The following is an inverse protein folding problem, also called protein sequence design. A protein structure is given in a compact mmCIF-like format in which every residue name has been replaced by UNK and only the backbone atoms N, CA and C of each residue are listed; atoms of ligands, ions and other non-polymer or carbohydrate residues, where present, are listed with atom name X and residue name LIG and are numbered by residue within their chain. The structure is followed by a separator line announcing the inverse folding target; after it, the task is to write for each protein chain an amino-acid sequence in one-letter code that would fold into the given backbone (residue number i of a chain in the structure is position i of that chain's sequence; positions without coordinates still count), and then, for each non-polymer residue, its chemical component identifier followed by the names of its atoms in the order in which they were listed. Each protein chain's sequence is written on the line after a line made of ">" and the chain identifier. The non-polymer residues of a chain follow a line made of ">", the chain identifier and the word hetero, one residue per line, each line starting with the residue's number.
data_IF_704029055704
#
_entry.id   IF_704029055704
#
_cell.length_a   1.000
_cell.length_b   1.000
_cell.length_c   1.000
_cell.angle_alpha   90.00
_cell.angle_beta   90.00
_cell.angle_gamma   90.00
#
_symmetry.space_group_name_H-M   'P 1'
#
loop_
_entity.id
_entity.type
_entity.pdbx_description
1 polymer ?
#
# COMPACT_ATOMS: atom_id res chain seq x y z
N UNK A 1 -8.50 2.85 -26.78
CA UNK A 1 -9.50 3.65 -25.20
C UNK A 1 -7.91 3.54 -24.26
N UNK A 2 -6.76 4.21 -24.15
CA UNK A 2 -6.58 4.38 -23.20
C UNK A 2 -6.92 4.88 -22.18
N UNK A 3 -7.64 3.99 -21.14
CA UNK A 3 -7.93 4.31 -19.57
C UNK A 3 -6.96 4.52 -18.52
N UNK A 4 -6.70 6.20 -18.76
CA UNK A 4 -5.72 6.64 -18.06
C UNK A 4 -6.30 6.54 -16.54
N UNK A 5 -5.07 6.66 -15.50
CA UNK A 5 -5.63 6.48 -14.14
C UNK A 5 -6.93 7.06 -14.06
N UNK A 6 -7.61 6.40 -13.41
CA UNK A 6 -9.24 6.95 -12.75
C UNK A 6 -8.51 7.70 -11.75
N UNK A 7 -8.39 9.01 -12.03
CA UNK A 7 -8.76 9.94 -10.95
C UNK A 7 -10.04 10.64 -10.35
N UNK A 8 -9.92 9.45 -8.89
CA UNK A 8 -11.12 10.02 -8.36
C UNK A 8 -11.04 11.06 -7.83
N UNK A 9 -12.25 12.23 -8.05
CA UNK A 9 -12.18 13.96 -7.35
C UNK A 9 -12.12 13.92 -5.38
N UNK A 10 -11.28 14.96 -5.20
CA UNK A 10 -11.22 14.81 -4.13
C UNK A 10 -12.76 15.13 -3.47
N UNK A 11 -12.78 14.74 -2.18
CA UNK A 11 -13.74 15.23 -1.67
C UNK A 11 -13.89 15.77 -0.35
N UNK A 12 -14.72 17.48 -0.55
CA UNK A 12 -14.86 18.36 0.60
C UNK A 12 -15.18 17.65 2.03
N UNK A 13 -15.69 16.74 2.01
CA UNK A 13 -15.91 16.64 3.57
C UNK A 13 -14.61 15.88 4.45
N UNK A 14 -13.67 15.95 3.76
CA UNK A 14 -13.06 15.20 4.26
C UNK A 14 -11.52 16.74 5.25
N UNK A 15 -11.68 16.76 6.37
CA UNK A 15 -10.81 18.27 6.83
C UNK A 15 -9.47 18.39 6.88
N UNK A 16 -9.27 17.16 7.10
CA UNK A 16 -8.19 16.41 8.00
C UNK A 16 -7.54 16.84 6.70
N UNK A 17 -5.70 17.13 7.48
CA UNK A 17 -4.98 17.73 6.24
C UNK A 17 -3.54 15.84 6.43
N UNK A 18 -3.65 15.78 5.48
CA UNK A 18 -3.14 14.30 4.98
C UNK A 18 -1.77 14.36 4.46
N UNK A 19 -0.55 13.82 4.71
CA UNK A 19 0.50 14.16 3.57
C UNK A 19 1.15 12.62 3.86
N UNK A 20 1.64 12.56 2.67
CA UNK A 20 2.49 11.27 2.26
C UNK A 20 3.61 11.22 2.11
N UNK A 21 4.70 11.16 2.68
CA UNK A 21 5.90 10.95 2.08
C UNK A 21 6.36 10.18 1.80
N UNK A 22 6.66 9.86 0.41
CA UNK A 22 7.49 8.84 -0.78
C UNK A 22 8.67 9.10 -1.06
N UNK A 23 9.13 7.67 -1.71
CA UNK A 23 10.29 8.21 -2.42
C UNK A 23 10.05 7.66 -3.73
N UNK A 24 10.81 8.65 -4.97
CA UNK A 24 11.00 8.22 -6.15
C UNK A 24 12.23 7.39 -6.34
N UNK A 25 13.00 7.22 -5.71
CA UNK A 25 14.09 6.23 -6.19
C UNK A 25 13.32 4.92 -5.49
N UNK A 26 13.70 4.30 -7.45
CA UNK A 26 13.25 2.80 -7.24
C UNK A 26 14.16 2.03 -6.76
N UNK A 27 15.42 2.12 -5.82
CA UNK A 27 16.15 0.96 -5.63
C UNK A 27 15.92 0.48 -4.49
N UNK A 28 14.16 0.96 -3.82
CA UNK A 28 13.29 0.19 -2.10
C UNK A 28 12.29 -0.11 -2.90
N UNK A 29 12.27 -1.30 -4.29
CA UNK A 29 10.63 -1.74 -4.60
C UNK A 29 9.54 -1.89 -3.26
N UNK A 30 10.13 -2.20 -2.60
CA UNK A 30 9.21 -2.39 -1.75
C UNK A 30 8.56 -1.44 -0.93
N UNK A 31 9.35 -0.02 -0.92
CA UNK A 31 8.95 1.41 -0.26
C UNK A 31 8.22 1.85 -1.69
N UNK A 32 8.47 1.96 -2.26
CA UNK A 32 7.84 2.66 -3.03
C UNK A 32 6.13 1.61 -3.72
N UNK A 33 6.37 0.53 -3.65
CA UNK A 33 5.27 0.28 -4.07
C UNK A 33 4.44 0.35 -2.82
N UNK A 34 4.88 -0.13 -1.40
CA UNK A 34 4.16 0.51 -0.48
C UNK A 34 3.39 1.84 -0.13
N UNK A 35 4.05 3.26 -0.71
CA UNK A 35 4.27 4.35 -0.98
C UNK A 35 2.78 4.78 -1.88
N UNK A 36 2.89 3.60 -3.33
CA UNK A 36 2.28 3.46 -4.11
C UNK A 36 0.46 2.76 -3.42
N UNK A 37 0.62 2.14 -2.23
CA UNK A 37 -0.78 1.38 -2.20
C UNK A 37 -1.35 2.85 -1.34
N UNK A 38 -0.47 3.36 -0.30
CA UNK A 38 -1.03 4.87 0.97
C UNK A 38 -1.85 5.41 0.19
N UNK A 39 -0.90 5.76 -1.24
CA UNK A 39 -1.74 7.12 -2.47
C UNK A 39 -3.11 5.96 -2.71
N UNK A 40 -2.96 5.12 -3.41
CA UNK A 40 -4.24 4.87 -4.46
C UNK A 40 -5.47 4.44 -3.08
N UNK A 41 -4.84 3.95 -1.76
CA UNK A 41 -6.51 4.12 -0.98
C UNK A 41 -7.02 5.06 -0.71
N UNK A 42 -5.99 6.50 -0.48
CA UNK A 42 -6.61 7.63 -0.43
C UNK A 42 -7.39 8.26 -1.25
N UNK A 43 -6.82 7.84 -2.45
CA UNK A 43 -7.22 8.14 -3.67
C UNK A 43 -8.86 7.61 -3.96
N UNK A 44 -8.95 6.40 -4.13
CA UNK A 44 -10.25 5.71 -3.99
C UNK A 44 -10.91 6.05 -2.83
N UNK A 45 -10.70 6.73 -1.58
CA UNK A 45 -11.54 7.53 -0.63
C UNK A 45 -12.25 8.47 -1.17
N UNK A 46 -10.97 9.25 -2.23
CA UNK A 46 -11.84 10.55 -2.39
C UNK A 46 -10.75 11.71 -1.51
N UNK A 47 -10.06 11.25 -0.82
CA UNK A 47 -9.39 11.99 0.43
C UNK A 47 -8.09 12.86 -0.20
N UNK A 48 -8.56 14.39 -0.18
CA UNK A 48 -6.73 15.07 -0.69
C UNK A 48 -6.01 14.78 0.46
N UNK A 49 -4.73 15.17 -0.12
CA UNK A 49 -3.65 14.34 0.10
C UNK A 49 -2.38 14.89 -0.58
N UNK A 50 -1.25 15.72 0.42
CA UNK A 50 -0.51 15.87 -0.65
C UNK A 50 0.65 14.84 -0.23
N UNK A 51 1.64 14.86 -1.81
CA UNK A 51 2.15 13.99 -1.51
C UNK A 51 3.59 14.87 -1.93
N UNK A 52 4.62 14.33 -0.83
CA UNK A 52 5.68 15.01 -0.65
C UNK A 52 7.20 13.48 -1.02
N UNK A 53 7.61 14.02 -2.45
CA UNK A 53 9.05 13.52 -3.16
C UNK A 53 10.26 13.56 -1.64
N UNK A 54 10.83 12.88 -1.09
CA UNK A 54 11.88 12.67 -0.12
C UNK A 54 13.08 12.81 -0.77
N UNK A 55 12.82 12.27 -1.79
CA UNK A 55 14.32 11.99 -2.89
C UNK A 55 15.42 13.39 -3.34
N UNK A 56 16.32 13.65 -2.92
CA UNK A 56 17.27 14.89 -3.14
C UNK A 56 17.44 15.59 -4.22
N UNK A 57 17.35 15.14 -4.63
CA UNK A 57 17.53 15.31 -6.71
C UNK A 57 16.29 15.85 -6.82
N UNK A 58 15.05 15.83 -6.44
CA UNK A 58 13.68 16.75 -6.76
C UNK A 58 13.89 17.68 -6.11
N UNK A 59 14.96 18.23 -5.08
CA UNK A 59 15.00 19.49 -4.19
C UNK A 59 15.57 20.74 -5.16
N UNK A 60 16.45 20.06 -6.31
CA UNK A 60 17.26 20.87 -6.89
C UNK A 60 16.72 21.84 -8.19
N UNK A 61 15.24 20.58 -8.65
CA UNK A 61 14.65 21.46 -9.89
C UNK A 61 13.44 22.26 -9.62
N UNK A 62 14.20 23.04 -8.44
CA UNK A 62 13.19 24.11 -8.40
C UNK A 62 11.19 24.31 -7.60
N UNK A 63 10.65 23.01 -7.81
CA UNK A 63 9.51 22.54 -7.95
C UNK A 63 8.65 22.57 -6.35
N UNK A 64 9.82 23.07 -5.38
CA UNK A 64 9.53 22.02 -3.92
C UNK A 64 9.69 23.02 -3.01
N UNK A 65 8.99 24.07 -2.66
CA UNK A 65 9.34 25.39 -2.02
C UNK A 65 8.36 24.89 -0.74
N UNK A 66 7.33 24.07 -0.66
CA UNK A 66 6.25 23.54 -0.60
C UNK A 66 6.55 22.61 0.07
N UNK A 67 7.30 21.70 -0.12
CA UNK A 67 8.01 20.05 0.06
C UNK A 67 9.24 20.45 1.03
N UNK A 68 10.08 21.14 0.53
CA UNK A 68 11.53 22.24 1.09
C UNK A 68 10.58 22.28 3.06
N UNK A 69 9.72 22.95 2.45
CA UNK A 69 9.06 23.61 4.17
C UNK A 69 8.60 22.59 4.79
N UNK A 70 7.44 21.49 4.21
CA UNK A 70 7.27 20.49 5.17
C UNK A 70 8.35 19.39 5.42
N UNK A 71 9.73 19.08 4.74
CA UNK A 71 10.83 18.38 5.15
C UNK A 71 11.38 19.22 6.28
N UNK A 72 11.62 20.33 5.86
CA UNK A 72 12.43 21.41 7.53
C UNK A 72 11.19 20.80 8.42
N UNK A 73 10.16 21.06 8.57
CA UNK A 73 9.37 21.63 9.42
C UNK A 73 9.63 19.84 10.39
N UNK A 74 9.16 18.88 9.58
CA UNK A 74 9.25 17.51 10.08
C UNK A 74 10.75 17.20 10.60
N UNK A 75 11.62 17.53 10.05
CA UNK A 75 13.40 17.37 10.33
C UNK A 75 13.50 18.21 11.97
N UNK A 76 13.02 19.03 12.03
CA UNK A 76 12.91 20.14 13.08
C UNK A 76 11.90 19.62 14.35
N UNK A 77 11.16 19.16 14.00
CA UNK A 77 10.03 18.24 14.60
C UNK A 77 10.30 16.78 15.51
N UNK A 78 11.25 16.55 14.55
CA UNK A 78 11.58 14.74 14.86
C UNK A 78 10.81 13.73 15.06
N UNK A 79 9.68 14.16 13.62
CA UNK A 79 9.09 13.13 13.83
C UNK A 79 8.70 12.65 12.56
N UNK A 80 10.10 12.42 12.05
CA UNK A 80 10.31 11.39 10.92
C UNK A 80 10.99 10.12 11.28
N UNK A 81 10.41 9.22 11.56
CA UNK A 81 11.08 8.17 11.53
C UNK A 81 11.95 7.69 10.72
N UNK A 82 13.27 6.74 11.44
CA UNK A 82 14.41 6.40 10.71
C UNK A 82 14.73 5.14 11.26
N UNK A 83 15.53 4.47 10.71
CA UNK A 83 15.73 2.59 10.48
C UNK A 83 16.76 2.86 11.34
N UNK A 84 17.39 1.52 11.86
CA UNK A 84 18.24 1.13 12.18
C UNK A 84 19.96 1.84 11.80
N UNK A 85 20.00 2.03 10.36
CA UNK A 85 21.16 2.93 9.43
C UNK A 85 20.96 3.89 9.43
N UNK A 86 20.42 4.97 10.34
CA UNK A 86 19.90 6.26 9.86
C UNK A 86 18.71 6.60 8.41
N UNK A 87 18.82 5.71 7.88
CA UNK A 87 17.95 5.85 6.48
C UNK A 87 15.91 5.93 6.78
N UNK A 88 15.75 7.04 6.39
CA UNK A 88 14.40 7.17 6.56
C UNK A 88 13.19 5.87 6.60
N UNK A 89 12.40 5.42 7.11
CA UNK A 89 11.75 4.15 6.62
C UNK A 89 10.45 5.06 5.76
N UNK A 90 10.16 4.67 4.30
CA UNK A 90 9.05 5.18 3.69
C UNK A 90 8.39 4.06 3.12
N UNK A 91 6.99 4.19 3.14
CA UNK A 91 6.40 5.72 3.11
C UNK A 91 5.91 5.95 4.20
N UNK A 92 6.03 7.45 4.78
CA UNK A 92 5.34 7.82 5.91
C UNK A 92 3.82 8.58 5.59
N UNK A 93 3.46 8.43 6.68
CA UNK A 93 1.44 9.05 6.12
C UNK A 93 1.41 9.96 7.71
N UNK A 94 1.36 11.08 7.55
CA UNK A 94 0.84 12.12 8.87
C UNK A 94 -0.60 12.63 8.23
N UNK A 95 -1.26 12.57 9.06
CA UNK A 95 -2.31 13.55 9.34
C UNK A 95 -2.44 14.08 11.06
N UNK A 96 -2.95 15.56 10.36
CA UNK A 96 -2.79 16.95 10.96
C UNK A 96 -1.49 16.94 11.77
N UNK A 97 -0.20 16.16 10.95
CA UNK A 97 1.16 16.23 11.37
C UNK A 97 1.27 15.30 11.94
N UNK A 98 0.42 14.21 12.90
CA UNK A 98 1.01 12.98 13.55
C UNK A 98 1.32 12.13 12.86
N UNK A 99 2.07 11.48 12.88
CA UNK A 99 2.64 10.25 12.18
C UNK A 99 1.59 9.42 12.45
N UNK A 100 1.08 8.46 11.75
CA UNK A 100 0.24 7.07 11.32
C UNK A 100 0.94 5.84 11.35
N UNK A 101 1.95 6.20 10.36
CA UNK A 101 2.95 4.62 10.19
C UNK A 101 2.78 4.80 8.54
N UNK A 102 2.75 3.45 8.08
CA UNK A 102 3.17 3.11 6.44
C UNK A 102 1.68 2.93 6.19
N UNK A 103 1.88 1.56 4.88
CA UNK A 103 0.31 1.99 3.79
C UNK A 103 -0.13 0.75 4.73
N UNK A 104 0.55 -0.27 5.48
CA UNK A 104 -0.37 -1.47 6.45
C UNK A 104 -1.17 -0.63 7.40
N UNK A 105 -0.57 0.32 8.04
CA UNK A 105 -0.82 1.23 9.16
C UNK A 105 -2.42 1.80 9.17
N UNK A 106 -2.13 2.48 7.60
CA UNK A 106 -3.74 3.07 7.06
C UNK A 106 -4.43 2.31 6.63
N UNK A 107 -4.21 0.62 6.01
CA UNK A 107 -4.98 0.32 5.95
C UNK A 107 -6.44 -0.26 7.46
N UNK A 108 -5.38 -0.78 8.30
CA UNK A 108 -5.61 -0.99 9.27
C UNK A 108 -6.67 -0.10 9.60
N UNK A 109 -6.53 1.28 9.90
CA UNK A 109 -7.21 2.01 10.68
C UNK A 109 -8.76 2.17 9.68
N UNK A 110 -8.57 1.82 8.21
CA UNK A 110 -9.44 1.73 7.78
C UNK A 110 -10.63 0.51 7.52
N UNK A 111 -9.57 -0.44 7.35
CA UNK A 111 -10.45 -2.17 8.05
C UNK A 111 -11.17 -1.77 9.23
N UNK A 112 -10.43 -1.28 10.29
CA UNK A 112 -11.20 -0.84 11.83
C UNK A 112 -12.62 0.20 11.88
N UNK A 113 -12.32 0.97 10.88
CA UNK A 113 -13.90 2.10 10.58
C UNK A 113 -13.07 3.32 11.19
N UNK A 114 -11.84 3.60 11.65
CA UNK A 114 -11.62 4.37 12.71
C UNK A 114 -10.98 5.32 11.41
N UNK A 115 -10.55 5.70 9.83
CA UNK A 115 -9.38 6.28 8.90
C UNK A 115 -10.84 7.46 9.16
N UNK A 116 -11.76 7.07 8.50
CA UNK A 116 -13.05 8.05 7.82
C UNK A 116 -12.91 8.98 9.32
N UNK A 117 -13.23 8.52 10.66
CA UNK A 117 -13.40 9.51 12.10
C UNK A 117 -12.40 10.30 11.79
N UNK A 118 -11.37 9.80 11.72
CA UNK A 118 -9.66 10.52 11.96
C UNK A 118 -9.64 11.82 10.66
N UNK A 119 -10.27 11.32 9.47
CA UNK A 119 -10.05 12.37 8.33
C UNK A 119 -11.31 13.30 9.08
N UNK A 120 -12.33 13.26 9.17
CA UNK A 120 -13.51 13.87 9.84
C UNK A 120 -13.00 14.59 10.60
N UNK A 121 -12.57 14.74 10.99
CA UNK A 121 -11.74 15.43 12.83
C UNK A 121 -12.61 14.90 13.98
N UNK A 122 -13.27 13.76 13.70
CA UNK A 122 -14.53 13.56 14.76
C UNK A 122 -13.81 12.38 16.01
N UNK A 123 -12.39 11.40 15.37
CA UNK A 123 -12.21 11.02 16.18
C UNK A 123 -10.47 11.62 16.51
N UNK A 124 -9.75 11.11 17.72
CA UNK A 124 -8.08 11.24 17.52
C UNK A 124 -7.19 9.84 17.50
N UNK A 125 -6.37 10.30 16.58
CA UNK A 125 -5.45 9.34 15.71
C UNK A 125 -4.90 8.51 16.96
N UNK A 126 -4.51 8.60 18.06
CA UNK A 126 -3.73 8.63 18.89
C UNK A 126 -4.58 7.22 20.06
N UNK A 127 -5.41 7.78 20.44
CA UNK A 127 -6.61 6.74 21.02
C UNK A 127 -7.69 6.40 20.66
N UNK A 128 -8.44 7.08 19.40
CA UNK A 128 -9.28 6.41 18.50
C UNK A 128 -10.39 7.19 19.30
N UNK A 129 -11.02 7.00 20.86
CA UNK A 129 -11.92 7.07 21.49
C UNK A 129 -12.62 8.55 21.85
N UNK A 130 -11.61 9.09 21.97
CA UNK A 130 -11.64 10.76 21.92
C UNK A 130 -12.40 11.55 21.29
N UNK A 131 -13.47 11.96 21.38
CA UNK A 131 -14.13 12.63 20.30
C UNK A 131 -13.63 14.18 19.96
N UNK A 132 -13.02 14.68 18.80
CA UNK A 132 -12.78 15.59 18.26
C UNK A 132 -13.17 16.54 17.97
N UNK A 133 -13.31 17.71 17.87
CA UNK A 133 -13.45 18.81 16.78
C UNK A 133 -12.68 19.35 15.87
N UNK A 134 -13.40 20.06 14.80
CA UNK A 134 -11.81 20.09 14.30
C UNK A 134 -11.41 21.36 14.53
N UNK A 135 -11.72 22.17 15.09
CA UNK A 135 -10.90 23.63 16.29
C UNK A 135 -10.04 22.99 16.95
N UNK A 136 -10.15 22.09 17.29
CA UNK A 136 -8.99 21.42 18.81
C UNK A 136 -8.05 21.26 18.13
N UNK A 137 -6.51 22.06 19.05
CA UNK A 137 -5.24 21.83 18.44
C UNK A 137 -4.33 20.57 19.66
N UNK A 138 -5.19 20.12 20.05
CA UNK A 138 -5.29 18.96 21.48
C UNK A 138 -5.89 18.36 21.45
N UNK A 139 -5.72 16.85 21.70
CA UNK A 139 -6.47 15.56 22.15
C UNK A 139 -7.15 15.89 23.85
N UNK A 140 -8.33 16.39 23.59
CA UNK A 140 -8.87 16.50 25.64
C UNK A 140 -8.73 15.22 26.62
N UNK A 141 -8.80 14.13 25.59
CA UNK A 141 -7.65 12.99 26.91
C UNK A 141 -6.71 13.10 27.39
N UNK A 142 -6.25 13.65 28.64
CA UNK A 142 -6.08 14.02 30.02
C UNK A 142 -4.17 12.79 29.31
N UNK A 143 -4.46 11.68 29.36
CA UNK A 143 -3.34 10.84 29.07
C UNK A 143 -2.97 10.37 27.56
N UNK A 144 -4.01 11.16 26.53
CA UNK A 144 -3.14 10.95 24.76
C UNK A 144 -2.03 12.49 24.91
N UNK A 145 -2.52 13.45 25.24
CA UNK A 145 -0.95 14.31 24.95
C UNK A 145 -1.05 14.66 23.49
N UNK A 146 -2.00 14.03 22.40
CA UNK A 146 -1.53 14.20 20.55
C UNK A 146 -1.61 15.98 20.75
N UNK A 147 -1.37 16.56 19.88
CA UNK A 147 -1.19 17.80 19.29
C UNK A 147 -1.79 17.56 17.93
N UNK A 148 -2.51 18.40 17.00
CA UNK A 148 -2.93 18.78 16.05
C UNK A 148 -2.50 20.00 15.64
N UNK A 149 -1.68 19.77 14.69
CA UNK A 149 -0.72 20.78 14.24
C UNK A 149 -0.16 20.53 12.53
N UNK A 150 -1.28 21.15 11.49
CA UNK A 150 -0.82 20.68 10.26
C UNK A 150 0.73 20.78 9.86
N UNK A 151 0.88 20.47 9.15
CA UNK A 151 2.11 20.38 8.61
C UNK A 151 2.72 21.74 7.34
N UNK A 152 1.66 21.82 6.38
CA UNK A 152 1.31 23.02 5.49
C UNK A 152 0.66 23.67 5.51
N UNK A 153 0.06 24.02 6.41
CA UNK A 153 -1.44 24.57 6.46
C UNK A 153 -1.35 25.87 5.08
N UNK A 154 -2.61 26.18 4.04
CA UNK A 154 -3.04 26.90 2.98
C UNK A 154 -1.76 26.58 1.98
N UNK A 155 -1.28 25.37 1.97
CA UNK A 155 -0.32 25.11 0.96
C UNK A 155 -1.24 24.01 0.38
N UNK A 156 -0.97 23.45 -1.13
CA UNK A 156 -1.60 22.79 -1.94
C UNK A 156 -2.51 22.09 -1.47
N UNK A 157 -4.04 23.35 -1.49
CA UNK A 157 -5.17 22.89 -0.58
C UNK A 157 -6.24 22.06 -2.09
N UNK A 158 -7.01 21.59 -0.93
CA UNK A 158 -8.04 21.11 -2.07
C UNK A 158 -8.94 21.97 -3.00
N UNK A 159 -9.04 23.07 -3.15
CA UNK A 159 -9.31 24.20 -3.58
C UNK A 159 -8.66 24.36 -5.03
N UNK A 160 -7.30 24.50 -4.67
CA UNK A 160 -6.32 24.08 -5.58
C UNK A 160 -6.20 23.30 -6.64
N UNK A 161 -6.49 21.61 -5.48
CA UNK A 161 -6.77 20.77 -6.44
C UNK A 161 -7.58 20.28 -7.46
N UNK A 162 -8.84 21.12 -7.00
CA UNK A 162 -10.23 21.04 -7.36
C UNK A 162 -9.97 21.75 -8.70
N UNK A 163 -9.26 23.25 -8.80
CA UNK A 163 -9.20 24.28 -9.91
C UNK A 163 -7.88 23.17 -10.78
N UNK A 164 -7.15 22.95 -10.10
CA UNK A 164 -6.32 22.04 -11.43
C UNK A 164 -7.28 20.86 -12.21
N UNK A 165 -8.03 20.24 -11.41
CA UNK A 165 -8.82 19.04 -12.36
C UNK A 165 -9.42 20.10 -12.89
N UNK A 166 -10.62 20.78 -13.32
CA UNK A 166 -11.35 21.43 -13.62
C UNK A 166 -10.63 22.17 -15.24
N UNK A 167 -9.62 22.82 -15.22
CA UNK A 167 -8.81 22.80 -16.51
C UNK A 167 -7.63 22.25 -17.27
N UNK A 168 -7.91 20.77 -16.58
CA UNK A 168 -7.51 19.86 -17.76
C UNK A 168 -8.35 19.44 -18.38
N UNK A 169 -9.87 19.22 -17.94
CA UNK A 169 -11.15 18.81 -18.58
C UNK A 169 -11.50 19.85 -19.97
N UNK A 170 -10.95 20.85 -19.72
CA UNK A 170 -11.40 21.95 -21.00
C UNK A 170 -10.46 21.96 -21.76
N UNK A 171 -9.07 21.64 -21.50
CA UNK A 171 -7.82 21.75 -22.77
C UNK A 171 -8.11 20.61 -24.25
N UNK A 172 -8.68 19.23 -23.49
CA UNK A 172 -9.02 18.38 -24.75
C UNK A 172 -10.22 18.24 -25.44
N UNK A 173 -10.53 19.78 -25.64
CA UNK A 173 -11.64 19.25 -26.93
C UNK A 173 -11.68 19.99 -28.04
N UNK A 174 -10.32 20.60 -28.45
CA UNK A 174 -10.27 22.04 -29.07
C UNK A 174 -9.33 21.23 -30.40
N UNK A 175 -8.70 19.71 -30.30
CA UNK A 175 -8.29 18.96 -31.54
C UNK A 175 -8.71 18.17 -32.34
N UNK A 176 -9.60 18.01 -32.84
CA UNK A 176 -10.29 17.17 -33.45
C UNK A 176 -11.33 17.89 -34.92
N UNK A 177 -11.03 17.88 -35.90
CA UNK A 177 -11.94 17.58 -37.38
C UNK A 177 -11.36 19.22 -37.90
N UNK A 178 -10.55 19.61 -38.81
CA UNK A 178 -10.05 20.07 -39.72
C UNK A 178 -10.24 18.39 -40.66
N UNK A 179 -11.13 18.05 -40.74
CA UNK A 179 -11.11 16.45 -42.27
C UNK A 179 -10.83 17.72 -43.52
N UNK A 180 -9.49 17.88 -43.45
CA UNK A 180 -9.26 18.66 -44.97
C UNK A 180 -9.85 17.17 -46.22
N UNK A 181 -10.87 18.41 -46.66
CA UNK A 181 -11.25 17.70 -48.46
C UNK A 181 -10.22 17.95 -49.23
N UNK A 182 -9.24 16.34 -49.21
CA UNK A 182 -8.47 16.52 -50.70
C UNK A 182 -8.93 15.74 -51.59
N UNK A 183 -9.79 16.99 -52.15
CA UNK A 183 -9.91 16.92 -54.16
C UNK A 183 -9.33 15.70 -54.89
N UNK A 184 -9.53 14.49 -54.95
CA UNK A 184 -8.89 14.03 -56.20
C UNK A 184 -9.02 14.18 -57.07
N UNK A 185 -7.89 15.09 -57.46
CA UNK A 185 -7.51 14.79 -59.23
C UNK A 185 -7.17 13.92 -59.60
N UNK A 186 -7.76 13.33 -60.59
CA UNK A 186 -7.49 11.90 -61.94
C UNK A 186 -6.19 12.85 -62.35
N UNK A 187 -5.14 11.90 -62.52
CA UNK A 187 -4.16 12.14 -63.68
C UNK A 187 -3.23 10.59 -63.11
N UNK A 188 -3.35 9.68 -65.15
CA UNK A 188 -3.05 8.84 -65.36
C UNK A 188 -1.56 8.77 -65.70
N UNK A 189 -0.80 7.98 -65.07
CA UNK A 189 0.70 7.53 -65.61
C UNK A 189 1.03 6.40 -65.11
N UNK A 190 1.15 5.14 -65.73
CA UNK A 190 2.47 4.09 -66.16
C UNK A 190 3.15 3.57 -65.37
N UNK A 191 2.95 2.61 -65.41
CA UNK A 191 3.85 1.29 -64.23
C UNK A 191 5.05 1.20 -65.70
N UNK A 192 6.13 1.25 -64.76
CA UNK A 192 7.07 -0.34 -65.18
C UNK A 192 7.62 -1.07 -64.86
N UNK A 193 7.12 -2.32 -65.62
CA UNK A 193 7.57 -3.29 -65.36
C UNK A 193 9.30 -3.93 -65.29
N UNK A 194 10.11 -4.24 -64.07
CA UNK A 194 11.13 -4.69 -64.18
C UNK A 194 11.25 -6.09 -63.98
N UNK A 195 12.40 -7.15 -64.55
CA UNK A 195 12.13 -8.36 -64.86
C UNK A 195 13.11 -8.51 -63.92
N UNK A 196 13.54 -9.99 -62.99
CA UNK A 196 14.18 -11.36 -62.76
C UNK A 196 15.81 -10.97 -62.46
N UNK A 197 16.13 -11.40 -61.56
CA UNK A 197 17.24 -12.22 -61.74
C UNK A 197 17.18 -13.51 -60.46
N UNK A 198 17.80 -14.53 -60.42
CA UNK A 198 17.79 -15.73 -59.47
C UNK A 198 19.37 -15.66 -59.19
N UNK A 199 19.48 -16.41 -58.10
CA UNK A 199 21.18 -16.79 -57.81
C UNK A 199 20.48 -17.89 -56.64
N UNK A 200 20.59 -18.72 -56.69
CA UNK A 200 20.98 -20.17 -55.62
C UNK A 200 22.07 -20.20 -54.84
N UNK A 201 21.66 -20.82 -53.09
CA UNK A 201 21.66 -22.09 -53.22
C UNK A 201 21.99 -21.52 -51.73
N UNK A 202 22.11 -23.10 -50.46
CA UNK A 202 21.14 -23.95 -50.23
C UNK A 202 20.71 -24.10 -48.94
N UNK A 203 19.66 -25.21 -49.19
CA UNK A 203 18.92 -25.92 -47.90
C UNK A 203 19.37 -26.99 -46.96
N UNK A 204 19.51 -26.69 -45.96
CA UNK A 204 19.89 -27.70 -44.38
C UNK A 204 18.90 -27.40 -43.73
N UNK A 205 17.72 -28.27 -43.58
CA UNK A 205 16.59 -29.29 -42.84
C UNK A 205 16.74 -29.46 -41.15
N UNK A 206 15.49 -29.21 -40.88
CA UNK A 206 15.54 -29.97 -39.49
C UNK A 206 15.22 -29.34 -38.17
N UNK A 207 14.16 -28.98 -37.68
CA UNK A 207 12.64 -30.03 -37.14
C UNK A 207 12.02 -29.08 -35.95
N UNK A 208 10.36 -28.62 -36.52
CA UNK A 208 9.35 -29.09 -35.81
C UNK A 208 9.53 -29.81 -34.42
N UNK A 209 8.78 -28.76 -33.81
CA UNK A 209 7.47 -29.66 -33.27
C UNK A 209 6.80 -28.13 -32.26
N UNK A 210 5.80 -27.61 -31.97
CA UNK A 210 4.38 -27.83 -32.34
C UNK A 210 3.57 -27.14 -31.55
N UNK A 211 2.08 -26.57 -31.99
CA UNK A 211 0.95 -26.18 -31.62
C UNK A 211 0.89 -25.91 -30.02
N UNK A 212 0.09 -25.22 -29.67
CA UNK A 212 -1.61 -24.23 -30.43
C UNK A 212 -2.37 -25.19 -29.00
N UNK A 213 -3.33 -24.29 -28.52
CA UNK A 213 -4.23 -24.39 -27.89
C UNK A 213 -5.01 -23.45 -27.02
N UNK A 214 -5.95 -22.99 -27.83
CA UNK A 214 -6.76 -21.84 -27.52
C UNK A 214 -7.72 -22.44 -27.19
N UNK A 215 -8.85 -22.09 -26.41
CA UNK A 215 -10.00 -22.77 -26.19
C UNK A 215 -10.53 -21.76 -24.69
N UNK A 216 -12.03 -20.76 -25.40
CA UNK A 216 -12.69 -20.06 -24.93
C UNK A 216 -13.78 -20.57 -24.18
N UNK A 217 -14.83 -20.19 -23.74
CA UNK A 217 -16.06 -20.35 -23.27
C UNK A 217 -16.55 -20.63 -22.05
N UNK A 218 -17.49 -20.47 -21.43
CA UNK A 218 -18.87 -19.56 -21.41
C UNK A 218 -19.47 -19.68 -20.29
N UNK A 219 -20.11 -18.58 -20.35
CA UNK A 219 -21.66 -18.22 -19.01
C UNK A 219 -22.46 -20.05 -18.58
N UNK A 220 -22.34 -19.84 -17.61
CA UNK A 220 -23.97 -20.45 -16.94
C UNK A 220 -24.29 -19.90 -15.78
N UNK A 221 -25.40 -19.75 -15.35
CA UNK A 221 -26.01 -19.13 -14.16
C UNK A 221 -26.21 -20.30 -13.13
N UNK A 222 -27.11 -19.65 -12.10
CA UNK A 222 -27.94 -20.67 -10.97
C UNK A 222 -27.38 -21.18 -9.91
N UNK A 223 -28.04 -21.68 -8.80
CA UNK A 223 -29.10 -20.44 -8.20
C UNK A 223 -28.74 -20.49 -6.54
N UNK A 224 -29.07 -19.46 -5.73
CA UNK A 224 -29.09 -19.88 -4.43
C UNK A 224 -29.13 -20.77 -3.40
N UNK A 225 -28.25 -21.05 -2.43
CA UNK A 225 -29.12 -21.59 -1.29
C UNK A 225 -28.64 -21.30 0.04
N UNK A 226 -29.34 -21.01 1.27
CA UNK A 226 -28.73 -20.53 2.67
C UNK A 226 -27.84 -21.37 3.52
N UNK A 227 -26.97 -21.46 3.79
CA UNK A 227 -26.19 -21.32 5.31
C UNK A 227 -26.10 -22.76 6.03
N UNK A 228 -24.65 -23.01 6.09
CA UNK A 228 -24.30 -23.72 7.49
C UNK A 228 -22.67 -23.40 7.55
N UNK A 229 -22.21 -22.93 8.39
CA UNK A 229 -20.83 -22.92 9.04
C UNK A 229 -20.12 -23.76 8.97
N UNK A 230 -19.53 -24.54 8.71
CA UNK A 230 -18.47 -25.83 8.45
C UNK A 230 -16.93 -25.28 9.42
N UNK A 231 -16.78 -26.14 10.81
CA UNK A 231 -15.33 -25.45 11.49
C UNK A 231 -14.29 -26.24 10.93
N UNK A 232 -13.19 -25.74 10.37
CA UNK A 232 -12.00 -25.80 9.93
C UNK A 232 -11.38 -26.94 9.70
N UNK A 233 -11.29 -27.92 9.07
CA UNK A 233 -11.10 -29.63 9.00
C UNK A 233 -9.52 -28.96 9.66
N UNK A 234 -8.66 -29.70 10.73
CA UNK A 234 -7.77 -29.48 11.13
C UNK A 234 -6.93 -30.99 10.28
N UNK A 235 -5.76 -30.46 9.43
CA UNK A 235 -5.12 -31.15 8.88
C UNK A 235 -4.51 -32.66 10.15
N UNK A 236 -4.25 -33.83 9.63
CA UNK A 236 -3.82 -34.76 10.66
C UNK A 236 -2.03 -34.62 10.86
N UNK A 237 -1.65 -34.32 12.01
CA UNK A 237 -0.22 -34.07 12.42
C UNK A 237 0.91 -35.41 12.31
N UNK A 238 1.91 -35.51 11.47
CA UNK A 238 2.55 -36.25 11.52
C UNK A 238 3.11 -36.45 13.05
N UNK A 239 3.01 -37.82 13.70
CA UNK A 239 3.03 -38.38 15.39
C UNK A 239 4.79 -38.05 15.45
N UNK A 240 5.84 -37.82 14.64
CA UNK A 240 6.70 -37.92 14.43
C UNK A 240 7.55 -36.68 14.77
N UNK A 241 6.46 -35.08 15.13
CA UNK A 241 7.64 -34.31 14.99
C UNK A 241 6.95 -33.55 16.14
N UNK A 242 6.54 -34.14 17.37
CA UNK A 242 5.83 -33.99 18.78
C UNK A 242 7.11 -34.38 19.55
N UNK A 243 7.97 -35.00 19.52
CA UNK A 243 8.91 -35.94 20.79
C UNK A 243 10.33 -34.54 20.51
N UNK A 244 9.97 -33.76 19.20
CA UNK A 244 10.88 -32.90 19.33
C UNK A 244 10.77 -31.48 20.05
N UNK A 245 9.54 -31.10 19.65
CA UNK A 245 8.65 -29.94 19.99
C UNK A 245 9.23 -29.35 21.13
N UNK A 246 9.52 -28.43 21.49
CA UNK A 246 9.90 -27.62 22.96
C UNK A 246 8.16 -26.92 23.70
N UNK A 247 7.26 -27.08 22.77
CA UNK A 247 6.05 -26.75 23.00
C UNK A 247 4.78 -27.52 22.09
N UNK A 248 3.47 -27.59 23.27
CA UNK A 248 2.57 -28.91 22.42
C UNK A 248 1.58 -27.34 22.09
N UNK A 249 0.45 -28.14 21.04
CA UNK A 249 -0.87 -27.52 20.24
C UNK A 249 -1.49 -26.94 21.69
N UNK A 250 -1.74 -25.73 21.14
CA UNK A 250 -2.86 -25.06 22.49
C UNK A 250 -1.95 -24.91 23.90
N UNK A 251 -0.55 -24.88 23.55
CA UNK A 251 0.20 -24.44 24.79
C UNK A 251 0.02 -22.76 24.54
N UNK A 252 0.01 -21.80 25.61
CA UNK A 252 0.16 -20.28 25.81
C UNK A 252 1.52 -20.02 26.19
N UNK A 253 2.35 -18.79 25.28
CA UNK A 253 3.82 -19.24 25.01
C UNK A 253 3.63 -17.62 25.20
N UNK A 254 5.03 -17.18 25.06
CA UNK A 254 5.17 -15.63 24.68
C UNK A 254 5.82 -15.94 23.56
N UNK A 255 5.89 -14.45 22.36
CA UNK A 255 6.36 -14.57 21.48
C UNK A 255 7.23 -13.49 21.56
N UNK A 256 8.45 -13.43 20.99
CA UNK A 256 9.27 -11.32 20.56
C UNK A 256 9.04 -11.43 19.38
N UNK A 257 7.99 -10.23 19.17
CA UNK A 257 7.58 -9.47 18.19
C UNK A 257 8.99 -8.63 17.79
N UNK A 258 10.04 -8.63 16.95
CA UNK A 258 10.95 -7.62 16.55
C UNK A 258 10.16 -6.37 15.92
N UNK A 259 9.31 -6.05 15.57
CA UNK A 259 8.10 -4.85 15.10
C UNK A 259 7.66 -4.00 16.39
N UNK A 260 7.54 -5.12 17.42
CA UNK A 260 7.10 -4.70 18.52
C UNK A 260 8.00 -4.09 19.80
N UNK A 261 9.02 -4.82 19.21
CA UNK A 261 10.35 -4.67 19.98
C UNK A 261 9.99 -5.46 21.85
N UNK A 262 9.26 -5.92 21.53
CA UNK A 262 8.46 -6.89 23.11
C UNK A 262 8.06 -8.31 23.25
N UNK A 263 7.76 -9.21 24.25
CA UNK A 263 7.24 -10.34 24.28
C UNK A 263 5.60 -9.51 24.46
N UNK A 264 5.03 -10.92 23.04
CA UNK A 264 3.33 -11.25 22.81
C UNK A 264 2.96 -12.47 23.81
N UNK A 265 2.31 -12.19 23.86
CA UNK A 265 1.36 -13.27 24.23
C UNK A 265 0.57 -14.06 23.31
N UNK A 266 0.70 -15.71 22.99
CA UNK A 266 0.18 -16.39 21.76
C UNK A 266 0.07 -17.89 22.04
N UNK A 267 -0.94 -18.01 21.53
CA UNK A 267 -0.97 -19.50 21.68
C UNK A 267 -0.51 -20.80 20.20
N UNK A 268 0.00 -21.56 20.38
CA UNK A 268 0.18 -22.72 19.43
C UNK A 268 -0.71 -23.40 19.06
N UNK A 269 -0.88 -22.89 17.77
CA UNK A 269 -2.02 -23.47 16.59
C UNK A 269 -1.52 -24.67 15.83
N UNK A 270 -0.23 -24.52 15.45
CA UNK A 270 0.04 -25.33 14.55
C UNK A 270 1.80 -25.46 14.72
N UNK A 271 2.33 -27.09 14.46
CA UNK A 271 3.35 -27.49 14.57
C UNK A 271 4.36 -27.77 13.28
N UNK A 272 4.96 -27.13 12.92
CA UNK A 272 5.26 -27.69 11.04
C UNK A 272 7.25 -27.99 10.97
N UNK A 273 7.80 -28.77 10.20
CA UNK A 273 8.88 -28.99 10.37
C UNK A 273 9.03 -27.99 8.40
N UNK A 274 9.91 -27.25 9.14
CA UNK A 274 10.49 -26.46 7.35
C UNK A 274 12.13 -26.73 7.37
N UNK A 275 12.77 -27.16 6.30
CA UNK A 275 14.07 -27.21 5.88
C UNK A 275 14.56 -27.95 7.27
N UNK A 276 14.17 -28.67 7.85
CA UNK A 276 14.48 -29.24 8.68
C UNK A 276 14.68 -28.98 10.64
N UNK A 277 14.04 -27.45 10.04
CA UNK A 277 13.55 -26.58 11.63
C UNK A 277 12.27 -26.63 12.21
N UNK A 278 12.02 -27.14 13.30
CA UNK A 278 10.60 -26.65 14.01
C UNK A 278 10.18 -25.42 13.66
N UNK A 279 8.92 -25.06 13.38
CA UNK A 279 8.01 -23.91 13.11
C UNK A 279 6.93 -24.00 14.00
N UNK A 280 6.53 -22.81 14.57
CA UNK A 280 5.28 -23.11 15.13
C UNK A 280 4.51 -21.77 14.81
N UNK A 281 3.21 -21.97 14.26
CA UNK A 281 2.15 -21.17 13.66
C UNK A 281 1.46 -20.90 15.40
N UNK A 282 1.36 -19.68 15.25
CA UNK A 282 0.89 -18.74 16.67
C UNK A 282 -0.35 -17.75 16.01
N UNK A 283 -1.31 -17.83 16.69
CA UNK A 283 -2.43 -17.17 16.37
C UNK A 283 -2.39 -15.64 16.15
N UNK A 284 -1.09 -14.88 16.49
CA UNK A 284 -0.87 -14.00 15.76
C UNK A 284 0.44 -14.01 14.70
N UNK A 285 1.10 -15.27 14.90
CA UNK A 285 2.23 -14.97 13.57
C UNK A 285 2.79 -16.56 13.51
N UNK A 286 2.22 -17.08 11.79
CA UNK A 286 2.58 -18.10 11.35
C UNK A 286 3.71 -18.40 11.08
N UNK A 287 4.47 -19.09 11.45
CA UNK A 287 6.19 -20.09 11.18
C UNK A 287 6.96 -19.44 11.67
N UNK A 288 6.39 -18.96 13.29
CA UNK A 288 7.55 -18.34 13.90
C UNK A 288 8.79 -19.30 14.66
N UNK A 289 10.16 -18.90 14.46
CA UNK A 289 10.93 -20.11 15.02
C UNK A 289 11.39 -19.92 16.59
N UNK A 290 11.40 -21.29 16.65
CA UNK A 290 11.11 -21.41 18.22
C UNK A 290 12.44 -21.02 18.97
N UNK A 291 12.88 -20.36 18.55
CA UNK A 291 14.22 -19.25 19.10
C UNK A 291 13.43 -18.04 19.78
N UNK A 292 12.59 -17.28 19.39
CA UNK A 292 11.63 -16.42 19.37
C UNK A 292 10.26 -17.01 20.08
N UNK A 293 10.32 -18.01 20.95
CA UNK A 293 9.22 -18.47 21.78
C UNK A 293 9.59 -19.35 23.21
N UNK A 294 9.44 -18.30 24.15
CA UNK A 294 9.50 -18.58 25.36
C UNK A 294 7.90 -19.42 26.28
N UNK A 295 7.87 -20.16 27.04
CA UNK A 295 7.07 -20.73 28.00
C UNK A 295 6.20 -19.14 28.60
N UNK A 296 4.86 -19.26 29.09
CA UNK A 296 4.33 -17.89 29.22
C UNK A 296 4.87 -17.99 30.88
N UNK A 297 5.16 -16.95 31.07
CA UNK A 297 6.09 -16.39 32.94
C UNK A 297 4.50 -15.90 33.40
N UNK A 298 3.69 -16.61 34.52
CA UNK A 298 2.75 -15.72 35.09
C UNK A 298 3.04 -14.55 36.22
N UNK A 299 3.03 -13.45 36.45
CA UNK A 299 3.69 -12.58 36.96
C UNK A 299 3.14 -12.71 38.39
N UNK A 300 2.13 -14.11 38.53
CA UNK A 300 1.13 -13.96 40.44
C UNK A 300 2.08 -15.12 41.17
N UNK A 301 3.44 -15.79 40.09
CA UNK A 301 4.19 -16.57 41.11
C UNK A 301 5.46 -16.26 42.00
N UNK A 302 5.82 -15.08 41.92
CA UNK A 302 6.46 -14.60 43.16
C UNK A 302 6.25 -13.89 44.27
N UNK A 303 6.17 -15.14 45.05
CA UNK A 303 5.78 -14.77 46.49
C UNK A 303 6.57 -14.76 47.20
N UNK A 304 7.75 -13.30 47.86
CA UNK A 304 8.71 -13.50 47.96
C UNK A 304 8.35 -13.89 49.93
N UNK A 305 9.70 -15.19 50.08
CA UNK A 305 9.45 -15.44 51.26
C UNK A 305 11.02 -14.90 52.02
#
# INVERSE_FOLDING_TARGET
>A
MLSGPVCVQPEVKYVAEVVVLVTTLGAKRVEYNAGKRARDLLEIKGVHHKVIDFNRDARQAGTGDAENKAIQKLMEDRRLQTGGNNDLILPQVFIDGNYVGNASDLQGLEDDGLLENILLRRACMRCGWTRRTPDMTQCAAPACGASYQEILPGEMTIDQRLQEIAHHDDEFDDEFYEDGEEEFAEEDAVMPTVTKSVTEFPEERRARTGTAGYGGGAAAAAPDRPGVLTPSAQLPIDPVLQDTAKFALGEQVQYWSDSKNRWMDAIVEGIRLKEGNVVYDLNCKRGAQADKIQPYQNAEDVSPS
#
